data_IF_262523478224
#
_entry.id   IF_262523478224
#
_cell.length_a   1.000
_cell.length_b   1.000
_cell.length_c   1.000
_cell.angle_alpha   90.00
_cell.angle_beta   90.00
_cell.angle_gamma   90.00
#
_symmetry.space_group_name_H-M   'P 1'
#
loop_
_entity.id
_entity.type
_entity.pdbx_description
1 polymer ?
#
# COMPACT_ATOMS: atom_id res chain seq x y z
N UNK A 1 10.82 33.00 -7.85
CA UNK A 1 9.34 33.92 -8.00
C UNK A 1 9.16 34.33 -6.54
N UNK A 2 9.36 33.76 -5.63
CA UNK A 2 8.90 34.29 -4.13
C UNK A 2 8.14 33.00 -4.10
N UNK A 3 8.04 32.90 -2.30
CA UNK A 3 7.07 32.43 -1.81
C UNK A 3 6.02 32.96 -1.81
N UNK A 4 5.22 33.59 -2.39
CA UNK A 4 4.27 34.56 -2.73
C UNK A 4 3.81 34.49 -3.81
N UNK A 5 3.94 34.00 -4.54
CA UNK A 5 4.17 34.07 -5.97
C UNK A 5 1.97 33.28 -6.11
N UNK A 6 1.91 32.60 -5.40
CA UNK A 6 0.35 32.14 -5.69
C UNK A 6 -0.68 32.73 -5.45
N UNK A 7 -0.06 33.10 -4.33
CA UNK A 7 -1.22 33.85 -3.05
C UNK A 7 -1.47 35.51 -3.96
N UNK A 8 -0.53 36.14 -4.82
CA UNK A 8 -1.00 37.44 -5.67
C UNK A 8 -1.71 36.64 -6.93
N UNK A 9 -1.37 35.36 -7.44
CA UNK A 9 -1.85 34.64 -8.33
C UNK A 9 -3.35 34.99 -8.50
N UNK A 10 -3.82 33.96 -6.69
CA UNK A 10 -4.77 34.18 -6.36
C UNK A 10 -5.99 35.92 -6.40
N UNK A 11 -5.01 36.70 -5.70
CA UNK A 11 -5.53 37.51 -5.38
C UNK A 11 -6.00 38.41 -6.55
N UNK A 12 -5.41 37.95 -7.86
CA UNK A 12 -5.89 38.95 -9.12
C UNK A 12 -7.09 38.24 -9.48
N UNK A 13 -6.94 36.56 -9.37
CA UNK A 13 -8.29 35.94 -9.61
C UNK A 13 -9.49 36.73 -9.05
N UNK A 14 -9.30 36.60 -7.96
CA UNK A 14 -10.64 37.02 -6.92
C UNK A 14 -11.35 38.44 -7.67
N UNK A 15 -9.65 39.35 -8.04
CA UNK A 15 -10.35 40.95 -8.61
C UNK A 15 -10.95 40.59 -9.54
N UNK A 16 -10.82 39.28 -10.33
CA UNK A 16 -11.00 39.38 -12.16
C UNK A 16 -11.87 38.07 -12.04
N UNK A 17 -12.57 38.05 -11.56
CA UNK A 17 -13.79 36.56 -12.03
C UNK A 17 -14.02 36.43 -13.07
N UNK A 18 -14.05 36.97 -13.78
CA UNK A 18 -15.13 36.75 -15.11
C UNK A 18 -14.03 36.42 -15.76
N UNK A 19 -12.94 36.05 -15.97
CA UNK A 19 -12.16 35.54 -17.05
C UNK A 19 -11.36 34.05 -17.05
N UNK A 20 -11.79 33.19 -17.46
CA UNK A 20 -11.13 31.89 -17.25
C UNK A 20 -9.19 31.67 -17.42
N UNK A 21 -8.80 33.38 -17.82
CA UNK A 21 -7.17 33.27 -18.19
C UNK A 21 -6.57 33.95 -17.21
N UNK A 22 -7.57 34.36 -15.52
CA UNK A 22 -7.16 34.52 -14.42
C UNK A 22 -4.89 34.40 -14.08
N UNK A 23 -4.99 33.42 -14.03
CA UNK A 23 -3.70 32.99 -13.74
C UNK A 23 -2.62 33.03 -14.70
N UNK A 24 -2.88 33.49 -16.12
CA UNK A 24 -1.83 33.46 -17.26
C UNK A 24 -1.71 34.84 -17.13
N UNK A 25 -2.57 35.69 -16.91
CA UNK A 25 -2.44 37.20 -17.14
C UNK A 25 -1.87 38.06 -15.97
N UNK A 26 -2.18 37.04 -14.53
CA UNK A 26 -1.61 37.18 -13.58
C UNK A 26 -0.03 36.85 -13.88
N UNK A 27 0.28 35.78 -14.09
CA UNK A 27 1.61 35.39 -14.42
C UNK A 27 2.76 37.01 -15.23
N UNK A 28 2.02 36.79 -16.54
CA UNK A 28 2.46 37.71 -17.06
C UNK A 28 2.91 39.01 -16.53
N UNK A 29 1.68 39.68 -15.78
CA UNK A 29 2.00 40.83 -15.06
C UNK A 29 2.88 41.57 -14.18
N UNK A 30 2.78 39.97 -13.36
CA UNK A 30 3.65 40.22 -12.05
C UNK A 30 4.84 39.65 -12.32
N UNK A 31 5.08 38.73 -12.70
CA UNK A 31 6.33 38.09 -13.13
C UNK A 31 6.90 38.17 -14.42
N UNK A 32 6.76 38.14 -15.10
CA UNK A 32 6.73 38.36 -16.79
C UNK A 32 6.73 37.02 -17.09
N UNK A 33 6.26 36.05 -16.67
CA UNK A 33 6.84 34.93 -17.25
C UNK A 33 5.05 33.79 -17.71
N UNK A 34 4.98 32.11 -17.84
CA UNK A 34 4.02 31.30 -18.45
C UNK A 34 3.99 29.97 -17.49
N UNK A 35 2.68 29.37 -17.08
CA UNK A 35 3.06 28.30 -16.44
C UNK A 35 3.75 27.54 -16.80
N UNK A 36 3.94 27.57 -18.52
CA UNK A 36 4.59 26.51 -19.19
C UNK A 36 6.27 26.67 -19.11
N UNK A 37 6.71 28.02 -18.98
CA UNK A 37 7.71 28.64 -18.25
C UNK A 37 8.04 27.92 -16.57
N UNK A 38 7.58 28.39 -15.98
CA UNK A 38 7.29 27.84 -14.52
C UNK A 38 7.58 26.38 -14.45
N UNK A 39 6.94 25.08 -15.59
CA UNK A 39 7.18 23.97 -15.28
C UNK A 39 8.54 23.59 -15.41
N UNK A 40 8.79 24.32 -16.59
CA UNK A 40 10.17 24.15 -17.80
C UNK A 40 11.18 24.34 -16.51
N UNK A 41 11.20 25.28 -16.15
CA UNK A 41 12.05 26.01 -14.91
C UNK A 41 12.30 25.15 -13.91
N UNK A 42 10.93 24.94 -13.20
CA UNK A 42 11.09 23.91 -11.91
C UNK A 42 11.25 22.84 -12.51
N UNK A 43 10.80 21.73 -13.14
CA UNK A 43 11.42 20.67 -13.65
C UNK A 43 12.75 20.80 -14.18
N UNK A 44 14.02 21.61 -15.08
CA UNK A 44 15.34 21.82 -14.91
C UNK A 44 16.30 21.94 -13.38
N UNK A 45 15.14 22.22 -12.58
CA UNK A 45 15.93 22.79 -11.30
C UNK A 45 16.05 21.75 -10.51
N UNK A 46 14.42 20.68 -9.96
CA UNK A 46 14.19 19.42 -9.86
C UNK A 46 15.24 18.42 -10.31
N UNK A 47 15.71 18.28 -12.00
CA UNK A 47 16.56 17.52 -12.43
C UNK A 47 18.13 17.56 -12.08
N UNK A 48 18.22 18.65 -11.99
CA UNK A 48 19.50 19.01 -11.35
C UNK A 48 19.83 18.69 -10.08
N UNK A 49 18.95 18.86 -8.92
CA UNK A 49 19.07 18.61 -7.63
C UNK A 49 18.58 17.02 -7.40
N UNK A 50 17.88 16.14 -8.16
CA UNK A 50 18.30 14.81 -8.17
C UNK A 50 19.31 14.27 -8.21
N UNK A 51 20.00 14.69 -10.04
CA UNK A 51 21.68 14.40 -10.53
C UNK A 51 22.38 14.81 -9.55
N UNK A 52 22.50 15.89 -8.33
CA UNK A 52 23.47 15.93 -7.78
C UNK A 52 23.33 15.54 -6.30
N UNK A 53 22.58 14.52 -6.36
CA UNK A 53 22.05 12.93 -5.08
C UNK A 53 22.85 12.33 -5.04
N UNK A 54 23.84 11.85 -4.12
CA UNK A 54 24.93 10.64 -4.16
C UNK A 54 23.56 9.47 -4.67
N UNK A 55 24.20 8.74 -5.88
CA UNK A 55 23.31 7.88 -5.47
C UNK A 55 23.93 6.46 -5.43
N UNK A 56 23.27 5.62 -4.47
CA UNK A 56 23.59 4.65 -3.57
C UNK A 56 23.96 3.69 -4.43
N UNK A 57 25.09 2.85 -5.00
CA UNK A 57 25.14 1.86 -5.77
C UNK A 57 23.56 0.85 -5.26
N UNK A 58 22.62 0.55 -6.59
CA UNK A 58 22.01 -0.33 -5.94
C UNK A 58 22.56 -1.72 -5.88
N UNK A 59 22.40 -2.31 -4.76
CA UNK A 59 22.99 -3.21 -4.27
C UNK A 59 22.40 -4.76 -4.95
N UNK A 60 20.89 -4.34 -5.54
CA UNK A 60 20.22 -5.29 -5.60
C UNK A 60 20.52 -6.09 -7.57
N UNK A 61 20.26 -7.10 -8.06
CA UNK A 61 20.08 -7.50 -9.06
C UNK A 61 18.89 -7.02 -10.00
N UNK A 62 19.07 -6.16 -11.17
CA UNK A 62 17.36 -5.72 -11.42
C UNK A 62 17.31 -7.23 -12.35
N UNK A 63 15.86 -6.96 -12.86
CA UNK A 63 15.30 -8.15 -13.23
C UNK A 63 15.36 -7.40 -14.68
N UNK A 64 16.14 -8.15 -15.86
CA UNK A 64 16.02 -8.31 -17.16
C UNK A 64 15.12 -8.04 -17.57
N UNK A 65 13.88 -7.69 -17.06
CA UNK A 65 12.23 -7.23 -17.78
C UNK A 65 12.56 -6.16 -19.07
N UNK A 66 12.44 -6.01 -19.76
CA UNK A 66 12.45 -4.91 -21.07
C UNK A 66 10.93 -3.96 -20.82
N UNK A 67 11.29 -3.10 -19.57
CA UNK A 67 9.90 -1.82 -19.35
C UNK A 67 9.79 -0.78 -20.79
N UNK A 68 8.68 -1.36 -21.57
CA UNK A 68 8.48 -0.16 -22.87
C UNK A 68 7.44 0.59 -21.82
N UNK A 69 6.97 0.68 -20.83
CA UNK A 69 6.09 1.95 -20.15
C UNK A 69 6.30 1.84 -18.61
N UNK A 70 5.68 2.53 -17.72
CA UNK A 70 5.83 3.00 -16.52
C UNK A 70 4.81 2.14 -15.96
N UNK A 71 5.56 0.78 -15.37
CA UNK A 71 5.47 -0.32 -14.52
C UNK A 71 6.12 -0.64 -13.41
N UNK A 72 5.60 -0.95 -12.33
CA UNK A 72 5.31 -1.24 -11.07
C UNK A 72 4.93 -2.74 -10.63
N UNK A 73 5.96 -3.40 -9.64
CA UNK A 73 5.74 -4.28 -9.54
C UNK A 73 5.68 -4.38 -7.91
N UNK A 74 4.48 -4.98 -7.21
CA UNK A 74 3.77 -4.64 -5.96
C UNK A 74 3.63 -5.43 -5.25
N UNK A 75 4.22 -6.47 -3.65
CA UNK A 75 3.86 -7.28 -3.05
C UNK A 75 4.50 -8.83 -3.37
N UNK A 76 5.65 -8.91 -3.86
CA UNK A 76 6.87 -10.15 -4.09
C UNK A 76 6.44 -10.78 -3.42
N UNK A 77 5.96 -11.99 -3.75
CA UNK A 77 5.74 -13.25 -2.94
C UNK A 77 6.55 -14.60 -3.57
N UNK A 78 7.40 -15.11 -2.63
CA UNK A 78 8.15 -16.22 -3.62
C UNK A 78 7.14 -17.45 -3.11
N UNK A 79 6.88 -18.01 -4.46
CA UNK A 79 6.58 -19.70 -4.57
C UNK A 79 6.99 -20.47 -4.49
N UNK A 80 8.41 -20.06 -5.11
CA UNK A 80 9.64 -21.32 -4.96
C UNK A 80 11.06 -20.75 -5.46
N UNK A 81 11.99 -21.27 -5.47
CA UNK A 81 13.66 -20.81 -5.50
C UNK A 81 13.63 -20.35 -7.16
N UNK A 82 12.37 -20.46 -7.95
CA UNK A 82 12.78 -20.02 -9.27
C UNK A 82 11.59 -18.97 -9.73
N UNK A 83 10.38 -18.98 -9.18
CA UNK A 83 9.47 -17.92 -9.06
C UNK A 83 9.18 -17.49 -8.41
N UNK A 84 8.87 -15.86 -8.44
CA UNK A 84 8.10 -14.73 -7.90
C UNK A 84 6.86 -14.49 -8.44
N UNK A 85 5.95 -14.35 -7.42
CA UNK A 85 4.48 -13.87 -7.77
C UNK A 85 4.63 -12.11 -7.17
N UNK A 86 4.11 -12.02 -7.96
CA UNK A 86 3.53 -9.78 -7.64
C UNK A 86 2.09 -9.60 -8.47
N UNK A 87 1.79 -8.56 -7.91
CA UNK A 87 1.01 -7.67 -8.27
C UNK A 87 1.49 -6.83 -9.43
N UNK A 88 1.32 -6.76 -10.90
CA UNK A 88 1.64 -6.07 -11.67
C UNK A 88 1.06 -4.98 -12.20
N UNK A 89 1.36 -3.52 -12.16
CA UNK A 89 0.80 -2.62 -12.70
C UNK A 89 1.39 -1.66 -13.80
N UNK A 90 0.60 -1.68 -14.82
CA UNK A 90 1.18 -0.72 -15.73
C UNK A 90 0.62 0.21 -16.26
N UNK A 91 0.55 0.78 -17.51
CA UNK A 91 -0.09 2.44 -18.13
C UNK A 91 -0.80 1.81 -19.45
N UNK A 92 -0.10 0.35 -19.79
CA UNK A 92 -0.95 -0.41 -20.67
C UNK A 92 -2.29 -1.21 -20.70
N UNK A 93 -1.85 -1.61 -19.32
CA UNK A 93 -2.80 -2.98 -18.90
C UNK A 93 -3.68 -2.93 -17.29
N UNK A 94 -4.49 -3.43 -17.47
CA UNK A 94 -5.44 -3.50 -16.19
C UNK A 94 -4.28 -4.52 -15.37
N UNK A 95 -4.40 -3.81 -13.91
CA UNK A 95 -3.62 -5.11 -12.54
C UNK A 95 -3.96 -6.40 -12.31
N UNK A 96 -2.84 -7.06 -12.57
CA UNK A 96 -3.21 -8.35 -12.76
C UNK A 96 -1.33 -9.03 -11.87
N UNK A 97 -2.26 -10.21 -11.51
CA UNK A 97 -0.71 -10.81 -10.76
C UNK A 97 -0.12 -11.82 -11.91
N UNK A 98 1.27 -11.79 -11.97
CA UNK A 98 2.24 -12.46 -12.66
C UNK A 98 3.11 -13.27 -12.45
N UNK A 99 3.44 -14.56 -12.44
CA UNK A 99 4.34 -15.19 -12.12
C UNK A 99 5.60 -14.77 -12.47
N UNK A 100 6.98 -14.30 -12.03
CA UNK A 100 8.08 -13.94 -13.04
C UNK A 100 9.38 -14.98 -12.74
N UNK A 101 10.45 -14.90 -13.28
CA UNK A 101 11.48 -15.77 -13.13
C UNK A 101 12.67 -14.35 -12.87
N UNK A 102 13.15 -14.73 -11.87
CA UNK A 102 13.94 -13.60 -11.56
C UNK A 102 15.38 -13.49 -12.32
N UNK A 103 15.88 -14.63 -12.66
CA UNK A 103 16.75 -14.49 -13.37
C UNK A 103 16.87 -14.44 -15.01
N UNK A 104 15.91 -15.02 -15.55
CA UNK A 104 15.56 -14.93 -17.46
C UNK A 104 14.64 -13.49 -17.07
N UNK A 105 13.86 -12.87 -16.36
CA UNK A 105 12.76 -12.29 -16.41
C UNK A 105 11.45 -12.65 -17.07
N UNK A 106 11.48 -13.91 -17.53
CA UNK A 106 10.50 -14.42 -17.94
C UNK A 106 9.14 -13.92 -17.47
N UNK A 107 8.16 -13.56 -17.65
CA UNK A 107 6.74 -13.02 -16.61
C UNK A 107 5.53 -13.71 -17.68
N UNK A 108 4.77 -14.57 -16.56
CA UNK A 108 3.86 -15.31 -17.46
C UNK A 108 2.44 -14.53 -16.32
N UNK A 109 1.56 -14.21 -16.53
CA UNK A 109 0.42 -13.89 -16.41
C UNK A 109 -0.71 -14.92 -15.76
N UNK A 110 -1.01 -14.68 -14.50
CA UNK A 110 -2.10 -15.57 -14.17
C UNK A 110 -2.98 -15.65 -13.73
N UNK A 111 -3.71 -14.21 -13.52
CA UNK A 111 -4.78 -13.44 -13.93
C UNK A 111 -5.11 -12.12 -13.83
N UNK A 112 -6.63 -11.49 -14.30
CA UNK A 112 -6.76 -9.96 -14.30
C UNK A 112 -6.87 -9.71 -12.76
N UNK A 113 -6.57 -9.18 -12.15
CA UNK A 113 -7.08 -8.36 -10.39
C UNK A 113 -8.86 -7.27 -10.64
N UNK A 114 -9.31 -7.07 -9.97
CA UNK A 114 -9.67 -5.43 -10.18
C UNK A 114 -9.30 -5.06 -9.46
N UNK A 115 -10.12 -3.49 -8.84
CA UNK A 115 -9.62 -2.53 -8.42
C UNK A 115 -8.95 -3.04 -6.70
N UNK A 116 -7.42 -3.11 -6.55
CA UNK A 116 -6.70 -3.79 -5.55
C UNK A 116 -7.02 -3.22 -4.47
N UNK A 117 -7.23 -3.41 -3.44
CA UNK A 117 -7.63 -2.24 -1.96
C UNK A 117 -6.16 -2.87 -1.45
N UNK A 118 -6.17 -4.06 -1.00
CA UNK A 118 -5.03 -4.77 -0.17
C UNK A 118 -4.17 -5.89 -0.98
N UNK A 119 -3.05 -5.56 -1.02
CA UNK A 119 -2.36 -6.14 -1.74
C UNK A 119 -2.34 -7.87 -1.66
N UNK A 120 -1.86 -8.81 -2.46
CA UNK A 120 -2.17 -10.03 -2.15
C UNK A 120 -1.09 -10.42 -1.48
N UNK A 121 -1.20 -11.83 -0.38
CA UNK A 121 -1.11 -12.53 0.75
C UNK A 121 -0.95 -14.05 -0.12
N UNK A 122 0.41 -14.33 -0.08
CA UNK A 122 0.52 -15.79 -0.59
C UNK A 122 0.38 -16.83 1.00
N UNK A 123 -0.25 -18.11 0.78
CA UNK A 123 -0.23 -18.80 2.28
C UNK A 123 -0.84 -20.33 1.31
N UNK A 124 -0.11 -21.15 1.37
CA UNK A 124 0.16 -22.10 0.88
C UNK A 124 0.24 -22.16 -0.67
N UNK A 125 -1.03 -22.80 -1.32
CA UNK A 125 -0.59 -22.26 -2.88
C UNK A 125 -2.28 -21.14 -3.35
N UNK A 126 -2.59 -20.59 -2.47
CA UNK A 126 -3.81 -19.99 -2.24
C UNK A 126 -3.00 -18.23 -2.53
N UNK A 127 -3.57 -17.49 -2.82
CA UNK A 127 -3.29 -16.32 -3.27
C UNK A 127 -4.89 -15.30 -2.41
N UNK A 128 -4.77 -14.43 -1.29
CA UNK A 128 -5.71 -14.01 -0.58
C UNK A 128 -5.49 -12.19 -0.97
N UNK A 129 -6.57 -11.32 -0.99
CA UNK A 129 -6.51 -9.88 -1.82
C UNK A 129 -7.96 -9.71 -1.35
N UNK A 130 -7.89 -7.99 -0.78
CA UNK A 130 -9.03 -7.36 -1.29
C UNK A 130 -9.42 -6.19 -2.26
N UNK A 131 -10.27 -6.44 -3.08
CA UNK A 131 -10.62 -5.26 -4.27
C UNK A 131 -12.06 -4.74 -3.91
N UNK A 132 -11.84 -3.45 -4.57
CA UNK A 132 -12.50 -1.83 -4.19
C UNK A 132 -14.15 -3.12 -5.54
N UNK A 133 -15.12 -2.66 -4.93
CA UNK A 133 -16.55 -2.68 -5.64
C UNK A 133 -17.50 -1.10 -5.32
N UNK A 134 -17.11 -0.66 -5.77
CA UNK A 134 -18.23 0.49 -6.59
C UNK A 134 -19.86 0.43 -6.34
N UNK A 135 -20.57 0.87 -5.74
CA UNK A 135 -21.70 0.58 -6.24
C UNK A 135 -22.40 1.57 -7.55
N UNK A 136 -23.56 0.69 -7.90
CA UNK A 136 -24.12 0.75 -9.08
C UNK A 136 -25.10 2.16 -9.17
N UNK A 137 -25.82 2.52 -7.96
CA UNK A 137 -26.33 3.26 -7.47
C UNK A 137 -25.67 4.90 -7.07
N UNK A 138 -24.93 4.71 -6.33
CA UNK A 138 -24.16 5.30 -5.93
C UNK A 138 -22.48 5.49 -5.74
N UNK A 139 -22.54 6.38 -6.61
CA UNK A 139 -21.04 6.88 -6.89
C UNK A 139 -20.01 6.25 -5.45
N UNK A 140 -20.35 7.09 -4.83
CA UNK A 140 -19.20 7.51 -3.73
C UNK A 140 -19.25 6.46 -2.91
N UNK A 141 -20.30 5.42 -3.13
CA UNK A 141 -20.51 4.36 -1.85
C UNK A 141 -19.75 3.26 -2.35
N UNK A 142 -18.25 3.22 -2.08
CA UNK A 142 -17.40 1.88 -1.93
C UNK A 142 -17.72 0.74 -1.08
N UNK A 143 -17.44 -0.19 -1.16
CA UNK A 143 -17.57 -1.45 -0.86
C UNK A 143 -15.99 -2.43 -0.99
N UNK A 144 -15.70 -3.38 -0.03
CA UNK A 144 -14.64 -4.15 -0.40
C UNK A 144 -14.79 -5.90 -0.57
N UNK A 145 -14.31 -6.39 -1.01
CA UNK A 145 -14.89 -7.91 -1.27
C UNK A 145 -13.11 -8.60 -0.78
N UNK A 146 -12.87 -9.65 -0.12
CA UNK A 146 -12.07 -10.45 -0.03
C UNK A 146 -12.12 -11.48 -1.13
N UNK A 147 -10.95 -12.01 -1.26
CA UNK A 147 -10.78 -12.89 -3.02
C UNK A 147 -9.83 -14.09 -2.55
N UNK A 148 -9.90 -15.14 -3.12
CA UNK A 148 -9.08 -16.29 -3.29
C UNK A 148 -8.27 -16.55 -4.75
N UNK A 149 -7.75 -16.99 -4.67
CA UNK A 149 -7.02 -17.17 -6.12
C UNK A 149 -6.36 -18.92 -5.74
N UNK A 150 -6.84 -20.10 -6.09
CA UNK A 150 -5.64 -21.28 -5.91
C UNK A 150 -5.01 -21.38 -7.17
N UNK A 151 -4.06 -21.51 -6.86
CA UNK A 151 -2.85 -21.26 -7.76
C UNK A 151 -2.74 -22.68 -8.47
N UNK A 152 -3.26 -24.15 -8.05
CA UNK A 152 -3.45 -25.34 -8.26
C UNK A 152 -4.26 -25.39 -9.40
N UNK A 153 -5.56 -24.92 -9.12
CA UNK A 153 -6.61 -25.25 -9.77
C UNK A 153 -7.12 -23.92 -10.82
N UNK A 154 -6.14 -23.00 -11.25
CA UNK A 154 -6.50 -21.85 -11.39
C UNK A 154 -7.89 -20.95 -10.92
N UNK A 155 -8.65 -21.35 -10.13
CA UNK A 155 -9.93 -21.13 -9.52
C UNK A 155 -9.82 -19.68 -8.57
N UNK A 156 -10.58 -19.01 -8.98
CA UNK A 156 -11.02 -17.71 -8.35
C UNK A 156 -12.32 -18.05 -7.60
N UNK A 157 -12.22 -17.07 -6.48
CA UNK A 157 -13.15 -17.24 -5.51
C UNK A 157 -13.70 -15.84 -4.61
N UNK A 158 -14.57 -14.90 -4.53
CA UNK A 158 -14.77 -14.26 -3.54
C UNK A 158 -15.49 -14.99 -2.12
N UNK A 159 -14.59 -14.60 -1.19
CA UNK A 159 -14.77 -15.31 0.33
C UNK A 159 -15.78 -13.86 0.89
N UNK A 160 -16.16 -12.68 0.90
CA UNK A 160 -16.48 -12.13 1.62
C UNK A 160 -16.92 -10.88 1.30
N UNK A 161 -18.21 -10.44 1.25
CA UNK A 161 -18.99 -9.36 0.45
C UNK A 161 -19.62 -8.18 1.48
N UNK A 162 -19.16 -8.27 2.41
CA UNK A 162 -19.87 -7.54 3.31
C UNK A 162 -19.36 -6.14 3.57
N UNK A 163 -19.65 -4.82 3.74
CA UNK A 163 -18.99 -3.95 3.91
C UNK A 163 -17.96 -3.50 3.65
N UNK A 164 -17.04 -3.30 4.59
CA UNK A 164 -15.18 -2.98 3.91
C UNK A 164 -14.52 -3.83 4.75
N UNK A 165 -14.28 -4.90 4.06
CA UNK A 165 -13.41 -5.84 4.38
C UNK A 165 -11.79 -5.86 3.89
N UNK A 166 -10.84 -5.71 4.63
CA UNK A 166 -9.21 -5.62 4.79
C UNK A 166 -8.72 -6.32 4.98
N UNK A 167 -7.63 -6.68 4.64
CA UNK A 167 -6.00 -7.89 4.92
C UNK A 167 -6.63 -8.87 5.47
N UNK A 168 -7.04 -9.58 4.44
CA UNK A 168 -7.17 -10.81 4.64
C UNK A 168 -5.67 -12.09 4.63
N UNK A 169 -6.05 -12.49 6.15
CA UNK A 169 -4.72 -13.03 6.56
C UNK A 169 -5.18 -14.81 7.26
N UNK A 170 -5.08 -15.06 6.14
CA UNK A 170 -5.25 -16.94 6.36
C UNK A 170 -4.66 -17.41 7.70
N UNK A 171 -5.24 -18.06 8.65
CA UNK A 171 -4.52 -18.84 9.61
C UNK A 171 -4.39 -20.24 9.65
N UNK A 172 -3.87 -20.98 10.21
CA UNK A 172 -3.27 -22.52 10.49
C UNK A 172 -3.94 -23.29 10.18
N UNK A 173 -5.58 -22.96 10.76
CA UNK A 173 -7.12 -23.73 11.30
C UNK A 173 -7.68 -23.52 10.20
N UNK A 174 -7.26 -23.05 9.05
CA UNK A 174 -7.82 -22.43 7.50
C UNK A 174 -9.10 -21.63 7.74
N UNK A 175 -8.97 -21.01 9.24
CA UNK A 175 -9.57 -19.71 9.02
C UNK A 175 -9.10 -18.26 8.32
N UNK A 176 -10.06 -17.50 8.05
CA UNK A 176 -9.27 -16.20 7.18
C UNK A 176 -9.94 -14.99 8.47
N UNK A 177 -8.87 -14.48 9.18
CA UNK A 177 -8.75 -13.11 9.70
C UNK A 177 -9.19 -12.21 8.69
N UNK A 178 -9.77 -11.27 8.89
CA UNK A 178 -9.97 -9.69 8.57
C UNK A 178 -10.48 -8.68 9.03
N UNK A 179 -9.73 -7.35 8.77
CA UNK A 179 -10.27 -6.36 9.70
C UNK A 179 -11.54 -5.64 8.75
N UNK A 180 -12.60 -5.49 9.51
CA UNK A 180 -13.73 -4.70 8.99
C UNK A 180 -13.53 -3.38 9.13
N UNK A 181 -13.86 -1.82 8.67
CA UNK A 181 -14.34 -1.23 8.68
C UNK A 181 -15.71 -0.68 8.31
N UNK A 182 -16.52 0.20 9.24
CA UNK A 182 -17.58 0.66 9.03
C UNK A 182 -17.91 2.27 8.36
N UNK A 183 -18.90 2.35 8.33
CA UNK A 183 -19.38 3.96 7.73
C UNK A 183 -18.97 4.74 8.96
N UNK A 184 -18.54 4.57 10.21
CA UNK A 184 -18.26 5.41 11.43
C UNK A 184 -16.88 5.55 11.37
N UNK A 185 -16.10 5.01 10.79
CA UNK A 185 -14.61 5.04 10.73
C UNK A 185 -14.27 3.98 11.61
N UNK A 186 -14.55 3.40 12.26
CA UNK A 186 -14.45 2.29 13.62
C UNK A 186 -14.07 1.14 12.87
N UNK A 187 -12.81 0.81 13.58
CA UNK A 187 -11.91 -1.08 12.80
C UNK A 187 -12.32 -1.79 13.73
N UNK A 188 -12.50 -2.85 13.26
CA UNK A 188 -12.76 -4.16 13.90
C UNK A 188 -12.18 -5.30 13.43
N UNK A 189 -11.25 -6.62 14.24
CA UNK A 189 -11.05 -8.16 13.84
C UNK A 189 -11.92 -8.93 13.71
N UNK A 190 -12.18 -9.25 12.79
CA UNK A 190 -12.81 -10.74 12.51
C UNK A 190 -12.07 -12.16 12.23
N UNK A 191 -11.98 -12.60 13.17
CA UNK A 191 -10.79 -13.80 13.31
C UNK A 191 -11.45 -15.36 12.35
N UNK A 192 -12.42 -14.88 11.83
CA UNK A 192 -12.67 -15.49 11.01
C UNK A 192 -13.45 -16.90 11.97
N UNK A 193 -14.00 -16.93 12.71
CA UNK A 193 -14.66 -17.78 13.64
C UNK A 193 -16.14 -17.52 14.61
N UNK A 194 -16.12 -16.17 13.71
CA UNK A 194 -18.09 -15.88 13.78
C UNK A 194 -17.49 -14.40 15.28
N UNK A 195 -16.63 -14.23 15.62
CA UNK A 195 -16.02 -13.60 16.67
C UNK A 195 -15.55 -12.27 15.91
N UNK A 196 -16.50 -11.03 16.56
CA UNK A 196 -15.79 -9.61 16.33
C UNK A 196 -14.79 -8.86 17.72
N UNK A 197 -13.83 -8.11 17.29
CA UNK A 197 -13.43 -7.80 18.27
C UNK A 197 -13.01 -6.35 17.77
N UNK A 198 -13.51 -5.29 18.40
CA UNK A 198 -13.92 -3.97 18.06
C UNK A 198 -11.95 -3.12 18.54
N UNK A 199 -11.63 -2.29 17.80
CA UNK A 199 -10.47 -1.48 18.06
C UNK A 199 -11.35 -0.59 18.91
N UNK A 200 -9.73 0.40 19.39
CA UNK A 200 -10.40 1.45 20.11
C UNK A 200 -10.34 2.89 18.62
N UNK A 201 -11.63 3.32 19.01
CA UNK A 201 -12.14 4.37 18.23
C UNK A 201 -11.07 5.66 17.97
N UNK A 202 -9.98 5.38 18.42
CA UNK A 202 -8.43 6.14 18.37
C UNK A 202 -7.75 5.18 17.21
N UNK A 203 -7.57 4.45 16.72
CA UNK A 203 -6.75 3.33 16.25
C UNK A 203 -7.41 3.14 14.48
N UNK A 204 -6.55 3.38 13.81
CA UNK A 204 -6.49 3.27 12.42
C UNK A 204 -5.83 1.74 12.13
N UNK A 205 -6.59 0.76 11.11
CA UNK A 205 -5.28 -0.30 11.05
C UNK A 205 -5.08 -0.34 9.56
N UNK A 206 -3.55 -0.56 9.33
CA UNK A 206 -2.87 -0.10 7.77
C UNK A 206 -2.32 -1.71 7.75
N UNK A 207 -2.51 -2.43 8.27
CA UNK A 207 -1.74 -4.04 7.89
C UNK A 207 -2.37 -4.91 8.67
N UNK A 208 -2.29 -5.91 8.45
CA UNK A 208 -2.29 -7.51 9.36
C UNK A 208 -1.73 -8.66 8.43
N UNK A 209 -1.06 -9.10 10.05
CA UNK A 209 -0.02 -10.42 9.22
C UNK A 209 0.23 -11.45 10.41
N UNK A 210 0.05 -12.53 10.27
CA UNK A 210 0.23 -13.73 11.30
C UNK A 210 1.11 -14.60 10.64
N UNK A 211 1.98 -15.37 11.99
CA UNK A 211 3.38 -16.23 11.81
C UNK A 211 3.09 -16.96 12.84
N UNK A 212 3.24 -18.15 12.05
CA UNK A 212 2.87 -19.68 12.28
C UNK A 212 3.74 -19.69 13.30
N UNK A 213 5.09 -19.50 13.18
CA UNK A 213 5.70 -19.95 14.18
C UNK A 213 5.82 -19.48 15.97
N UNK A 214 5.22 -18.22 16.03
CA UNK A 214 5.31 -17.50 17.29
C UNK A 214 4.02 -17.84 17.42
N UNK A 215 2.81 -17.80 16.28
CA UNK A 215 1.49 -17.75 16.30
C UNK A 215 0.96 -16.50 17.15
N UNK A 216 1.68 -15.48 16.24
CA UNK A 216 1.56 -14.15 16.63
C UNK A 216 0.78 -13.33 15.49
N UNK A 217 -0.84 -13.20 15.85
CA UNK A 217 -1.41 -11.82 14.62
C UNK A 217 -0.65 -10.33 15.26
N UNK A 218 -0.03 -9.92 13.98
CA UNK A 218 0.63 -8.66 14.16
C UNK A 218 -0.09 -7.82 13.22
N UNK A 219 -0.24 -6.25 13.50
CA UNK A 219 -1.52 -5.40 12.57
C UNK A 219 -0.06 -3.95 12.75
N UNK A 220 -0.33 -3.61 11.48
CA UNK A 220 -0.29 -2.16 11.67
C UNK A 220 -1.09 -1.40 11.98
N UNK A 221 -1.17 -0.08 13.33
CA UNK A 221 -2.08 0.83 13.78
C UNK A 221 -1.47 2.33 13.48
N UNK A 222 -2.52 3.15 13.26
CA UNK A 222 -2.05 4.67 13.59
C UNK A 222 -3.08 5.03 14.46
N UNK A 223 -2.38 5.41 15.81
CA UNK A 223 -3.28 6.23 16.75
C UNK A 223 -2.77 7.54 16.94
N UNK A 224 -3.01 8.27 17.83
CA UNK A 224 -2.48 9.54 18.24
C UNK A 224 -1.35 9.75 18.34
N UNK A 225 -0.42 8.95 18.75
CA UNK A 225 1.51 9.37 19.06
C UNK A 225 1.80 8.47 17.99
N UNK A 226 1.41 8.33 16.50
CA UNK A 226 2.19 8.02 15.40
C UNK A 226 1.54 6.60 14.83
N UNK A 227 2.09 5.81 13.93
CA UNK A 227 2.00 4.43 13.58
C UNK A 227 3.07 3.45 14.41
N UNK A 228 2.57 2.54 14.98
CA UNK A 228 2.94 1.24 15.51
C UNK A 228 2.56 -0.03 15.08
N UNK A 229 3.14 -1.60 15.64
CA UNK A 229 3.09 -2.39 15.32
C UNK A 229 2.30 -3.07 16.82
N UNK A 230 1.32 -3.61 16.41
CA UNK A 230 0.45 -4.25 17.64
C UNK A 230 0.52 -6.16 17.41
N UNK A 231 0.78 -6.50 18.57
CA UNK A 231 -0.35 -7.83 18.45
C UNK A 231 -1.29 -8.17 18.81
N UNK A 232 -2.06 -8.81 18.77
CA UNK A 232 -3.34 -9.11 18.39
C UNK A 232 -4.05 -10.43 19.22
N UNK A 233 -4.42 -10.16 20.58
CA UNK A 233 -4.50 -12.04 20.75
C UNK A 233 -5.78 -12.50 20.06
N UNK A 234 -5.82 -13.44 19.86
CA UNK A 234 -7.06 -13.94 19.04
C UNK A 234 -8.13 -14.80 19.85
N UNK A 235 -8.01 -14.73 21.32
CA UNK A 235 -9.08 -15.54 22.43
C UNK A 235 -9.63 -14.29 22.90
N UNK A 236 -9.24 -13.30 23.08
CA UNK A 236 -9.91 -12.05 23.57
C UNK A 236 -9.66 -10.80 22.95
N UNK A 237 -8.76 -10.60 21.90
CA UNK A 237 -8.62 -9.44 21.23
C UNK A 237 -7.85 -8.42 21.49
N UNK A 238 -7.09 -8.60 22.81
CA UNK A 238 -5.86 -8.18 23.58
C UNK A 238 -5.00 -7.03 22.77
N UNK A 239 -4.83 -6.52 23.17
CA UNK A 239 -3.45 -5.51 21.91
C UNK A 239 -2.29 -4.60 23.02
N UNK A 240 -1.41 -5.78 22.48
CA UNK A 240 -0.07 -5.44 22.83
C UNK A 240 1.43 -4.67 22.09
N UNK A 241 1.83 -3.68 22.24
CA UNK A 241 2.84 -2.74 21.70
C UNK A 241 3.96 -4.12 20.98
N UNK A 242 4.69 -4.40 19.60
CA UNK A 242 5.46 -5.12 19.47
C UNK A 242 6.52 -4.08 19.23
N UNK A 243 6.62 -2.61 18.20
CA UNK A 243 6.90 -1.74 18.14
C UNK A 243 6.30 -0.44 18.67
N UNK A 244 6.91 0.59 19.67
CA UNK A 244 6.51 1.89 19.99
C UNK A 244 6.00 2.72 18.30
N UNK A 245 4.97 3.63 18.80
CA UNK A 245 4.37 4.78 18.25
C UNK A 245 5.61 5.45 17.21
N UNK A 246 5.88 5.73 16.62
CA UNK A 246 6.90 6.32 15.30
C UNK A 246 6.09 7.46 14.53
N UNK A 247 6.52 8.34 14.08
CA UNK A 247 6.20 9.27 13.20
C UNK A 247 6.11 9.10 11.26
N UNK A 248 7.45 8.02 11.81
CA UNK A 248 7.24 7.13 10.23
C UNK A 248 6.20 6.85 9.59
N UNK A 249 6.24 6.48 8.73
CA UNK A 249 5.20 5.81 7.84
C UNK A 249 5.74 4.16 7.48
N UNK A 250 5.07 3.28 8.48
CA UNK A 250 5.41 1.68 8.57
C UNK A 250 4.00 0.97 7.42
N UNK A 251 3.95 0.48 6.82
CA UNK A 251 3.85 -0.23 5.13
C UNK A 251 4.62 -1.31 5.04
N UNK A 252 3.24 -2.35 4.46
CA UNK A 252 4.00 -3.80 3.62
C UNK A 252 4.44 -4.80 4.59
N UNK A 253 3.36 -4.46 5.55
CA UNK A 253 3.62 -5.73 7.19
C UNK A 253 3.48 -7.17 6.31
N UNK A 254 4.24 -7.82 6.82
CA UNK A 254 4.80 -9.33 5.90
C UNK A 254 5.45 -10.14 7.80
N UNK A 255 5.04 -11.13 7.56
CA UNK A 255 5.44 -12.17 8.81
C UNK A 255 5.68 -13.61 8.35
N UNK A 256 6.72 -14.19 9.00
CA UNK A 256 7.29 -15.83 8.69
C UNK A 256 8.49 -16.06 9.08
N UNK A 257 8.77 -17.18 9.77
CA UNK A 257 9.82 -17.52 10.09
C UNK A 257 9.90 -17.32 11.42
N UNK A 258 9.16 -16.75 12.64
CA UNK A 258 9.68 -16.00 13.65
C UNK A 258 9.94 -14.60 13.45
N UNK A 259 9.43 -14.39 12.43
CA UNK A 259 9.60 -12.28 11.96
C UNK A 259 8.82 -11.52 11.61
N UNK A 260 8.74 -10.25 11.24
CA UNK A 260 7.45 -9.26 10.82
C UNK A 260 8.91 -8.96 9.78
N UNK A 261 8.44 -8.32 9.01
CA UNK A 261 9.43 -7.30 8.14
C UNK A 261 7.80 -6.03 7.47
N UNK A 262 8.53 -5.09 7.13
CA UNK A 262 7.96 -4.08 7.17
C UNK A 262 8.69 -2.51 6.63
N UNK A 263 7.69 -1.90 5.32
CA UNK A 263 8.12 -0.98 5.37
C UNK A 263 8.77 -0.01 6.12
N UNK A 264 9.54 1.01 6.24
CA UNK A 264 9.32 2.46 7.33
C UNK A 264 10.01 3.77 5.83
N UNK A 265 8.97 4.68 5.97
CA UNK A 265 9.23 5.76 5.58
C UNK A 265 9.79 6.75 6.67
N UNK A 266 10.96 7.59 6.84
CA UNK A 266 11.36 8.19 7.55
C UNK A 266 12.25 9.48 6.58
N UNK A 267 12.03 11.14 6.82
CA UNK A 267 13.25 11.95 6.11
C UNK A 267 13.27 11.74 4.72
N UNK A 268 12.12 11.01 4.09
CA UNK A 268 12.19 10.45 2.27
C UNK A 268 12.68 9.34 2.03
N UNK A 269 13.33 8.65 3.18
CA UNK A 269 14.01 7.15 2.36
C UNK A 269 12.95 6.24 2.99
N UNK A 270 13.12 5.15 2.35
CA UNK A 270 12.15 3.94 2.33
C UNK A 270 13.07 3.23 2.54
N UNK A 271 13.07 1.97 3.90
CA UNK A 271 13.81 1.29 4.42
C UNK A 271 13.08 0.04 4.50
N UNK A 272 13.53 -1.28 4.13
CA UNK A 272 13.12 -2.41 4.62
C UNK A 272 13.67 -2.81 6.43
N UNK A 273 12.31 -3.13 7.07
CA UNK A 273 13.01 -3.20 8.52
C UNK A 273 12.11 -4.62 8.90
N UNK A 274 13.44 -5.79 9.34
CA UNK A 274 12.82 -6.97 10.09
C UNK A 274 12.89 -7.17 11.80
N UNK A 275 11.76 -7.65 12.26
CA UNK A 275 11.75 -7.56 13.43
C UNK A 275 11.50 -9.17 13.52
N UNK A 276 12.49 -9.68 14.92
CA UNK A 276 12.64 -10.53 15.33
C UNK A 276 11.53 -10.81 16.35
N UNK A 277 10.27 -11.67 16.06
CA UNK A 277 9.19 -12.01 17.47
C UNK A 277 9.43 -12.51 18.54
N UNK A 278 10.75 -13.63 18.36
CA UNK A 278 11.29 -14.63 19.55
C UNK A 278 12.31 -13.50 20.61
N UNK A 279 13.52 -12.45 19.85
CA UNK A 279 14.21 -12.35 20.69
C UNK A 279 13.95 -10.61 20.87
N UNK A 280 12.87 -10.22 19.87
CA UNK A 280 12.53 -8.46 20.27
C UNK A 280 13.59 -7.27 19.85
N UNK A 281 14.38 -8.23 18.70
CA UNK A 281 15.73 -7.34 18.04
C UNK A 281 14.70 -6.76 16.58
N UNK A 282 14.94 -5.60 16.34
CA UNK A 282 15.16 -4.82 15.22
C UNK A 282 15.74 -4.88 14.17
N UNK A 283 16.27 -5.13 13.07
CA UNK A 283 17.53 -5.03 12.28
C UNK A 283 16.99 -4.35 10.96
#
# INVERSE_FOLDING_TARGET
YGDDMWSRVAEYGSKYPYTILTTKWALHKYYRTSVNEIARNTLDELTRFWRSQPVEPNSGETLPTPITSYTVYDAPMALNDTTLLALKRDMDKTSRVVAVDPRTGCERRLFWTGSVNTPPVLYDSTLYWTEYRSSTLWEQRVTSRACSYDLRTGRRRTLRERGKTLFPTPLPDGRLATVGYDYAGRYSLDPGDGRRFDFPDTLSIHGLAYDEVTGTLAAIALGDAGMSILRIDLQDGALRTIKEPTYASLYNLRAGAGKLSFNSIQSGKDEIHLFDLTGGREY
#
